data_IF_289952821065
#
_entry.id   IF_289952821065
#
_cell.length_a   1.000
_cell.length_b   1.000
_cell.length_c   1.000
_cell.angle_alpha   90.00
_cell.angle_beta   90.00
_cell.angle_gamma   90.00
#
_symmetry.space_group_name_H-M   'P 1'
#
loop_
_entity.id
_entity.type
_entity.pdbx_description
1 polymer ?
#
# COMPACT_ATOMS: atom_id res chain seq x y z
N UNK A 1 -22.49 -42.41 -1.05
CA UNK A 1 -22.31 -41.34 0.40
C UNK A 1 -20.99 -40.01 -0.23
N UNK A 2 -21.47 -39.01 -0.05
CA UNK A 2 -20.31 -37.85 -0.49
C UNK A 2 -19.30 -37.92 0.99
N UNK A 3 -18.56 -37.90 0.31
CA UNK A 3 -17.00 -37.39 1.59
C UNK A 3 -16.98 -36.24 1.82
N UNK A 4 -17.65 -35.71 2.99
CA UNK A 4 -17.06 -34.54 3.42
C UNK A 4 -15.78 -34.08 2.63
N UNK A 5 -15.49 -33.19 2.63
CA UNK A 5 -14.11 -32.51 1.77
C UNK A 5 -13.30 -32.42 3.57
N UNK A 6 -12.18 -32.66 3.85
CA UNK A 6 -11.47 -32.13 4.91
C UNK A 6 -11.26 -30.34 4.92
N UNK A 7 -11.30 -29.56 6.00
CA UNK A 7 -10.85 -28.60 5.84
C UNK A 7 -9.93 -27.94 5.67
N UNK A 8 -8.84 -28.29 5.24
CA UNK A 8 -7.65 -28.26 4.82
C UNK A 8 -7.71 -28.58 3.39
N UNK A 9 -8.36 -29.64 2.70
CA UNK A 9 -8.72 -29.58 1.11
C UNK A 9 -9.77 -28.33 0.39
N UNK A 10 -10.61 -27.61 1.75
CA UNK A 10 -10.60 -26.54 0.76
C UNK A 10 -9.77 -25.62 0.77
N UNK A 11 -9.09 -24.88 2.06
CA UNK A 11 -8.24 -23.70 1.83
C UNK A 11 -7.31 -24.43 0.94
N UNK A 12 -6.82 -25.27 0.53
CA UNK A 12 -5.60 -25.84 -0.60
C UNK A 12 -6.56 -24.97 -2.22
N UNK A 13 -7.77 -25.54 -2.23
CA UNK A 13 -8.65 -25.47 -3.13
C UNK A 13 -8.66 -23.82 -3.54
N UNK A 14 -9.01 -23.16 -2.41
CA UNK A 14 -9.03 -21.78 -2.09
C UNK A 14 -8.09 -21.40 -2.56
N UNK A 15 -6.75 -21.53 -2.05
CA UNK A 15 -5.67 -21.45 -2.62
C UNK A 15 -5.06 -21.20 -3.76
N UNK A 16 -5.51 -22.48 -4.99
CA UNK A 16 -5.46 -22.62 -6.39
C UNK A 16 -6.43 -21.81 -7.12
N UNK A 17 -7.64 -21.34 -6.52
CA UNK A 17 -8.75 -20.38 -7.09
C UNK A 17 -8.30 -19.10 -7.20
N UNK A 18 -7.25 -18.91 -6.07
CA UNK A 18 -7.08 -17.41 -6.00
C UNK A 18 -5.82 -17.17 -6.95
N UNK A 19 -4.41 -18.31 -6.89
CA UNK A 19 -3.68 -18.32 -7.72
C UNK A 19 -3.74 -18.13 -9.05
N UNK A 20 -5.08 -18.89 -10.07
CA UNK A 20 -5.89 -19.11 -11.08
C UNK A 20 -6.49 -17.55 -11.75
N UNK A 21 -7.22 -17.39 -10.13
CA UNK A 21 -7.61 -15.52 -10.37
C UNK A 21 -6.72 -14.81 -10.90
N UNK A 22 -5.51 -14.60 -10.04
CA UNK A 22 -4.45 -13.72 -10.32
C UNK A 22 -3.66 -13.73 -11.63
N UNK A 23 -3.35 -15.24 -12.09
CA UNK A 23 -2.84 -15.79 -13.31
C UNK A 23 -3.63 -15.29 -14.61
N UNK A 24 -4.91 -15.67 -14.62
CA UNK A 24 -6.07 -15.01 -15.47
C UNK A 24 -6.20 -13.78 -15.60
N UNK A 25 -5.95 -12.71 -14.72
CA UNK A 25 -6.01 -11.36 -14.92
C UNK A 25 -4.59 -10.69 -14.94
N UNK A 26 -4.01 -11.36 -15.30
CA UNK A 26 -2.70 -10.51 -15.99
C UNK A 26 -1.46 -10.05 -14.32
N UNK A 27 -1.90 -10.81 -13.41
CA UNK A 27 -1.25 -10.18 -12.13
C UNK A 27 0.29 -10.82 -12.50
N UNK A 28 1.15 -10.32 -12.30
CA UNK A 28 2.78 -10.52 -11.94
C UNK A 28 3.28 -9.57 -10.71
N UNK A 29 2.79 -9.43 -10.11
CA UNK A 29 3.48 -9.27 -8.88
C UNK A 29 2.26 -9.16 -7.75
N UNK A 30 2.81 -9.95 -6.72
CA UNK A 30 1.59 -10.18 -5.55
C UNK A 30 2.43 -9.34 -4.53
N UNK A 31 1.65 -8.48 -3.70
CA UNK A 31 2.79 -7.81 -2.28
C UNK A 31 2.09 -8.24 -1.03
N UNK A 32 1.95 -8.59 -0.74
CA UNK A 32 1.35 -8.84 1.15
C UNK A 32 2.30 -8.29 2.19
N UNK A 33 1.12 -7.56 2.62
CA UNK A 33 1.44 -7.28 4.30
C UNK A 33 2.33 -7.92 5.49
N UNK A 34 2.69 -8.15 6.16
CA UNK A 34 3.26 -9.15 7.02
C UNK A 34 2.69 -8.88 8.69
N UNK A 35 2.75 -7.87 9.40
CA UNK A 35 1.90 -7.58 10.52
C UNK A 35 0.46 -7.60 10.06
N UNK A 36 -0.34 -8.31 11.25
CA UNK A 36 -1.82 -8.85 11.37
C UNK A 36 -2.58 -9.16 9.93
N UNK A 37 -1.75 -9.38 8.30
CA UNK A 37 -2.11 -9.61 7.43
C UNK A 37 -1.48 -11.26 7.69
N UNK A 38 -0.08 -11.70 7.14
CA UNK A 38 0.70 -12.16 7.23
C UNK A 38 1.01 -12.93 8.59
N UNK A 39 0.80 -12.32 9.76
CA UNK A 39 0.83 -12.83 11.27
C UNK A 39 -0.08 -12.13 11.36
N UNK A 40 -0.71 -13.09 12.78
CA UNK A 40 -2.24 -12.73 13.60
C UNK A 40 -1.98 -11.82 14.56
N UNK A 41 -0.70 -11.40 14.78
CA UNK A 41 -0.26 -10.10 15.23
C UNK A 41 0.19 -9.08 14.91
N UNK A 42 0.23 -7.39 15.53
CA UNK A 42 1.01 -6.48 14.95
C UNK A 42 2.08 -6.83 16.06
N UNK A 43 3.43 -6.58 15.07
CA UNK A 43 4.83 -6.36 16.11
C UNK A 43 4.72 -4.67 16.60
N UNK A 44 4.21 -3.80 16.13
CA UNK A 44 4.49 -2.47 15.80
C UNK A 44 5.62 -1.85 15.30
N UNK A 45 6.38 -2.94 14.50
CA UNK A 45 7.90 -2.52 14.10
C UNK A 45 8.83 -3.09 14.91
N UNK A 46 8.34 -3.55 15.99
CA UNK A 46 9.72 -4.12 17.08
C UNK A 46 9.12 -4.95 17.68
N UNK A 47 9.98 -6.21 17.33
CA UNK A 47 9.91 -7.77 17.60
C UNK A 47 10.99 -8.24 18.40
N UNK A 48 11.11 -8.27 19.97
CA UNK A 48 12.46 -8.54 20.69
C UNK A 48 12.64 -10.63 20.73
N UNK A 49 11.46 -10.97 21.00
CA UNK A 49 11.86 -12.44 20.85
C UNK A 49 12.55 -13.22 19.22
N UNK A 50 12.79 -14.15 19.49
CA UNK A 50 13.46 -15.00 18.33
C UNK A 50 12.27 -15.15 16.92
N UNK A 51 12.72 -15.66 15.78
CA UNK A 51 12.21 -16.03 14.81
C UNK A 51 11.71 -16.84 15.03
N UNK A 52 11.81 -17.88 15.51
CA UNK A 52 10.89 -19.11 16.21
C UNK A 52 9.60 -19.20 16.77
N UNK A 53 9.78 -18.43 17.93
CA UNK A 53 8.49 -17.55 18.58
C UNK A 53 7.34 -16.43 17.26
N UNK A 54 8.02 -15.61 16.87
CA UNK A 54 7.34 -14.83 16.32
C UNK A 54 6.95 -15.56 14.73
N UNK A 55 7.30 -17.24 14.78
CA UNK A 55 6.78 -18.12 13.91
C UNK A 55 5.60 -18.50 14.08
N UNK A 56 5.30 -18.62 15.61
CA UNK A 56 3.91 -19.38 16.09
C UNK A 56 2.88 -18.07 15.98
N UNK A 57 3.37 -16.76 15.50
CA UNK A 57 2.16 -15.98 15.32
C UNK A 57 1.68 -15.99 13.70
N UNK A 58 2.47 -16.76 12.95
CA UNK A 58 2.22 -17.28 11.34
C UNK A 58 0.45 -17.50 11.18
N UNK A 59 -0.10 -16.74 10.74
CA UNK A 59 -1.85 -17.61 10.00
C UNK A 59 -1.13 -18.48 9.40
N UNK A 60 -0.94 -19.76 9.76
CA UNK A 60 -1.62 -20.63 10.60
C UNK A 60 -0.17 -21.68 11.01
N UNK A 61 0.17 -22.15 12.31
CA UNK A 61 1.18 -22.89 12.67
C UNK A 61 0.43 -23.57 13.92
N UNK A 62 -0.51 -25.12 13.62
CA UNK A 62 -0.41 -25.88 15.01
C UNK A 62 -1.81 -26.95 15.02
N UNK A 63 -1.63 -28.08 13.98
CA UNK A 63 -2.86 -29.49 14.49
C UNK A 63 -2.82 -29.48 15.59
N UNK A 64 -2.14 -29.32 16.71
CA UNK A 64 -2.01 -30.06 17.67
C UNK A 64 -2.41 -28.65 19.55
N UNK A 65 -2.87 -27.36 19.25
CA UNK A 65 -3.19 -26.98 20.43
C UNK A 65 -4.70 -26.74 19.85
N UNK A 66 -5.43 -28.04 20.81
CA UNK A 66 -7.02 -27.33 21.23
C UNK A 66 -7.52 -25.71 21.47
N UNK A 67 -8.40 -24.99 21.01
CA UNK A 67 -9.11 -23.47 21.26
C UNK A 67 -9.64 -23.82 22.52
N UNK A 68 -8.66 -23.54 23.60
CA UNK A 68 -9.07 -23.31 24.95
C UNK A 68 -9.48 -21.68 25.25
N UNK A 69 -11.17 -21.91 24.59
CA UNK A 69 -12.20 -20.86 24.67
C UNK A 69 -12.33 -19.94 23.97
N UNK A 70 -11.40 -19.96 22.80
CA UNK A 70 -11.48 -18.75 21.88
C UNK A 70 -12.73 -19.11 20.72
N UNK A 71 -14.07 -18.68 20.86
CA UNK A 71 -14.96 -18.74 20.12
C UNK A 71 -14.89 -18.26 18.98
N UNK A 72 -13.67 -17.87 18.49
CA UNK A 72 -13.40 -17.46 17.08
C UNK A 72 -13.14 -18.42 15.83
N UNK A 73 -13.60 -19.51 14.95
CA UNK A 73 -13.29 -20.25 14.13
C UNK A 73 -11.68 -20.31 13.93
N UNK A 74 -11.36 -21.72 13.07
CA UNK A 74 -10.06 -21.59 12.85
C UNK A 74 -9.90 -21.01 11.87
N UNK A 75 -8.56 -20.48 12.43
CA UNK A 75 -8.01 -18.88 11.71
C UNK A 75 -6.87 -19.78 10.28
N UNK A 76 -7.38 -19.30 8.70
CA UNK A 76 -6.86 -19.76 7.71
C UNK A 76 -5.50 -20.00 7.49
N UNK A 77 -4.56 -21.23 7.02
CA UNK A 77 -3.38 -21.09 6.60
C UNK A 77 -3.34 -20.62 5.19
N UNK A 78 -3.98 -19.77 5.02
CA UNK A 78 -4.36 -19.16 3.47
C UNK A 78 -2.60 -19.48 2.71
N UNK A 79 -2.06 -18.11 3.40
CA UNK A 79 -0.43 -17.67 2.94
C UNK A 79 0.47 -18.81 2.95
N UNK A 80 0.18 -19.94 3.48
CA UNK A 80 1.25 -21.24 3.77
C UNK A 80 0.74 -22.08 2.15
N UNK A 81 -0.23 -21.90 2.24
CA UNK A 81 -1.07 -23.02 0.86
C UNK A 81 -0.22 -21.73 -0.52
N UNK A 82 -0.51 -20.62 -0.50
CA UNK A 82 -0.86 -19.62 -1.52
C UNK A 82 0.71 -19.20 -2.07
N UNK A 83 1.84 -19.07 -1.39
CA UNK A 83 3.14 -18.96 -1.82
C UNK A 83 3.92 -19.65 -2.67
N UNK A 84 3.53 -21.22 -1.86
CA UNK A 84 4.26 -21.87 -2.59
C UNK A 84 3.72 -21.96 -3.96
N UNK A 85 2.30 -22.05 -4.26
CA UNK A 85 1.25 -22.51 -5.68
C UNK A 85 1.75 -20.92 -6.29
N UNK A 86 1.73 -19.82 -5.65
CA UNK A 86 2.22 -18.80 -6.60
C UNK A 86 3.94 -18.79 -7.00
N UNK A 87 4.85 -19.41 -6.37
CA UNK A 87 6.12 -19.73 -6.59
C UNK A 87 6.36 -21.01 -7.94
N UNK A 88 5.34 -21.47 -8.27
CA UNK A 88 5.04 -22.72 -9.12
C UNK A 88 4.95 -21.46 -10.28
N UNK A 89 4.80 -20.01 -10.86
CA UNK A 89 4.27 -19.80 -11.70
C UNK A 89 5.58 -18.65 -12.26
N UNK A 90 6.16 -18.90 -13.21
CA UNK A 90 7.77 -18.11 -13.06
C UNK A 90 7.58 -16.58 -13.84
N UNK A 91 5.81 -16.46 -13.84
CA UNK A 91 5.92 -14.66 -13.95
C UNK A 91 5.27 -14.12 -13.41
N UNK A 92 5.17 -14.76 -11.70
CA UNK A 92 4.30 -14.01 -10.84
C UNK A 92 5.78 -13.88 -9.57
N UNK A 93 6.27 -12.97 -9.43
CA UNK A 93 6.52 -12.20 -8.35
C UNK A 93 5.93 -12.50 -7.62
N UNK A 94 6.64 -12.67 -6.19
CA UNK A 94 5.90 -12.63 -4.63
C UNK A 94 6.66 -11.58 -4.14
N UNK A 95 6.08 -10.51 -3.21
CA UNK A 95 6.57 -9.61 -2.60
C UNK A 95 6.18 -9.38 -0.90
N UNK A 96 7.23 -9.47 -0.05
CA UNK A 96 6.29 -9.52 1.00
C UNK A 96 6.81 -7.21 1.28
N UNK A 97 5.84 -6.18 2.28
CA UNK A 97 5.75 -5.20 2.17
C UNK A 97 5.34 -4.89 3.50
N UNK A 98 6.34 -4.71 4.23
CA UNK A 98 5.96 -4.26 6.03
C UNK A 98 6.56 -2.85 6.64
N UNK A 99 6.09 -2.26 7.11
CA UNK A 99 6.49 -1.21 7.60
C UNK A 99 7.94 -1.26 8.90
N UNK A 100 7.66 -2.66 9.45
CA UNK A 100 8.98 -2.83 10.31
C UNK A 100 10.19 -2.48 9.73
N UNK A 101 11.05 -2.39 10.11
CA UNK A 101 12.22 -1.96 9.61
C UNK A 101 13.59 -3.53 9.88
N UNK A 102 13.16 -4.37 10.63
CA UNK A 102 13.21 -5.86 11.06
C UNK A 102 13.35 -6.50 9.74
N UNK A 103 13.97 -6.14 8.95
CA UNK A 103 14.06 -7.39 7.58
C UNK A 103 14.72 -8.49 7.93
N UNK A 104 16.23 -8.77 8.19
CA UNK A 104 16.33 -9.45 8.53
C UNK A 104 15.29 -10.58 9.85
N UNK A 105 15.00 -10.29 10.25
CA UNK A 105 14.22 -11.43 11.18
C UNK A 105 13.05 -11.67 10.60
N UNK A 106 12.35 -11.08 9.68
CA UNK A 106 11.08 -11.35 8.90
C UNK A 106 11.88 -12.43 7.25
N UNK A 107 12.99 -12.29 7.39
CA UNK A 107 13.33 -13.22 6.15
C UNK A 107 13.81 -14.26 7.06
N UNK A 108 14.27 -14.23 8.13
CA UNK A 108 14.25 -15.84 9.30
C UNK A 108 13.04 -16.56 9.46
N UNK A 109 11.52 -15.85 9.57
CA UNK A 109 10.10 -16.42 9.65
C UNK A 109 10.10 -16.48 8.55
N UNK A 110 10.81 -15.99 6.88
CA UNK A 110 9.98 -17.01 5.75
C UNK A 110 10.47 -18.19 5.98
N UNK A 111 11.95 -18.26 6.02
CA UNK A 111 12.77 -19.08 5.76
C UNK A 111 12.27 -20.51 6.39
N UNK A 112 12.02 -20.34 8.09
CA UNK A 112 11.22 -21.54 8.89
C UNK A 112 10.10 -21.68 8.29
N UNK A 113 9.46 -21.07 7.21
CA UNK A 113 7.54 -21.82 6.98
C UNK A 113 7.91 -21.94 5.70
N UNK A 114 8.93 -22.07 4.77
CA UNK A 114 8.95 -22.10 3.75
C UNK A 114 10.23 -22.79 3.14
N UNK A 115 11.28 -22.70 3.78
CA UNK A 115 12.79 -23.29 3.51
C UNK A 115 13.61 -21.79 3.01
N UNK A 116 14.82 -21.79 2.44
CA UNK A 116 15.69 -21.26 2.19
C UNK A 116 15.48 -20.42 0.79
N UNK A 117 14.99 -21.33 -0.44
CA UNK A 117 14.98 -21.75 -1.85
C UNK A 117 13.49 -20.32 -2.04
N UNK A 118 12.60 -20.59 -1.53
CA UNK A 118 11.35 -20.12 -1.55
C UNK A 118 11.34 -18.37 -0.93
N UNK A 119 12.66 -18.38 0.47
CA UNK A 119 12.83 -17.32 1.31
C UNK A 119 13.36 -16.70 -0.45
N UNK A 120 14.19 -16.77 -0.60
CA UNK A 120 15.25 -16.04 -1.35
C UNK A 120 14.46 -15.47 -2.72
N UNK A 121 13.64 -16.13 -3.09
CA UNK A 121 12.83 -15.83 -4.32
C UNK A 121 11.67 -14.68 -3.59
N UNK A 122 11.40 -14.93 -2.31
CA UNK A 122 10.68 -13.69 -2.00
C UNK A 122 11.37 -11.99 -2.30
N UNK A 123 10.68 -11.20 -2.70
CA UNK A 123 11.41 -9.52 -2.22
C UNK A 123 10.69 -9.48 -1.10
N UNK A 124 11.57 -8.62 -0.25
CA UNK A 124 11.21 -7.79 0.93
C UNK A 124 11.46 -6.90 1.27
N UNK A 125 10.25 -6.27 1.39
CA UNK A 125 10.32 -4.47 1.73
C UNK A 125 10.24 -4.38 3.48
N UNK A 126 11.09 -3.95 3.61
CA UNK A 126 10.43 -3.71 5.47
C UNK A 126 11.16 -2.17 5.49
N UNK A 127 10.58 -1.37 6.08
CA UNK A 127 11.54 0.25 6.88
C UNK A 127 12.79 0.32 7.21
N UNK A 128 13.46 -0.12 6.12
CA UNK A 128 15.11 -0.18 5.79
C UNK A 128 15.70 0.68 5.34
N UNK A 129 16.77 0.98 5.02
CA UNK A 129 17.93 1.57 4.40
C UNK A 129 17.73 1.02 2.85
N UNK A 130 18.27 -0.56 2.81
CA UNK A 130 18.65 -1.17 1.66
C UNK A 130 18.02 -1.21 0.74
N UNK A 131 17.17 -0.11 -0.14
CA UNK A 131 16.23 0.06 -0.97
C UNK A 131 15.81 1.93 -0.98
N UNK A 132 16.01 1.80 -2.25
CA UNK A 132 15.11 3.86 -2.39
C UNK A 132 14.41 3.58 -3.47
N UNK A 133 13.62 4.75 -3.85
CA UNK A 133 12.46 5.28 -5.31
C UNK A 133 12.47 6.07 -5.15
N UNK A 134 12.48 6.42 -6.71
CA UNK A 134 12.76 8.33 -7.14
C UNK A 134 11.23 8.67 -7.78
N UNK A 135 11.24 9.34 -7.92
CA UNK A 135 10.20 10.03 -8.34
C UNK A 135 10.12 9.54 -10.03
N UNK A 136 10.90 9.50 -10.70
CA UNK A 136 10.73 9.07 -11.87
C UNK A 136 10.54 7.28 -12.11
N UNK A 137 11.20 7.00 -11.27
CA UNK A 137 10.65 5.29 -10.66
C UNK A 137 9.14 5.06 -10.66
N UNK A 138 8.54 5.84 -10.01
CA UNK A 138 7.12 5.67 -9.18
C UNK A 138 6.06 6.17 -10.46
N UNK A 139 7.04 6.97 -10.79
CA UNK A 139 5.89 7.92 -12.66
C UNK A 139 6.14 6.89 -13.89
N UNK A 140 7.47 6.00 -13.67
CA UNK A 140 6.96 4.44 -14.97
C UNK A 140 6.21 3.59 -14.17
N UNK A 141 6.15 3.09 -13.12
CA UNK A 141 5.50 2.54 -12.56
C UNK A 141 4.43 2.47 -12.28
N UNK A 142 3.61 3.61 -12.37
CA UNK A 142 2.12 4.26 -12.28
C UNK A 142 1.34 4.52 -13.16
N UNK A 143 2.35 5.27 -14.21
CA UNK A 143 1.89 6.22 -15.15
C UNK A 143 1.17 7.79 -14.76
N UNK A 144 1.11 7.97 -13.29
CA UNK A 144 0.49 9.09 -12.56
C UNK A 144 1.82 9.96 -12.35
N UNK A 145 1.86 11.26 -12.47
CA UNK A 145 2.69 12.33 -12.53
C UNK A 145 3.37 12.42 -11.24
N UNK A 146 4.85 12.11 -11.13
CA UNK A 146 5.46 12.67 -9.59
C UNK A 146 4.56 13.42 -8.43
N UNK A 147 3.79 14.81 -9.07
CA UNK A 147 3.49 15.35 -8.00
C UNK A 147 1.98 15.02 -7.45
N UNK A 148 1.50 13.74 -7.37
CA UNK A 148 0.49 13.22 -7.09
C UNK A 148 0.56 11.85 -6.46
N UNK A 149 1.94 11.65 -5.97
CA UNK A 149 2.27 10.27 -5.88
C UNK A 149 3.33 10.47 -4.90
N UNK A 150 2.57 9.83 -3.47
CA UNK A 150 2.59 9.68 -2.06
C UNK A 150 4.21 9.02 -1.75
N UNK A 151 5.35 9.35 -2.15
CA UNK A 151 6.78 8.64 -1.80
C UNK A 151 7.33 8.93 -0.43
N UNK A 152 6.07 9.36 0.19
CA UNK A 152 6.47 9.07 1.84
C UNK A 152 6.35 7.90 2.58
N UNK A 153 7.35 7.18 3.39
CA UNK A 153 7.66 6.25 3.86
C UNK A 153 6.42 5.74 4.74
N UNK A 154 5.36 6.46 5.10
CA UNK A 154 4.33 6.27 6.12
C UNK A 154 3.06 5.82 5.07
N UNK A 155 2.86 5.05 3.90
CA UNK A 155 1.89 4.26 3.40
C UNK A 155 2.75 3.58 2.24
N UNK A 156 2.22 2.22 2.23
CA UNK A 156 2.43 1.14 1.48
C UNK A 156 3.29 1.23 0.02
N UNK A 157 2.82 2.20 -0.90
CA UNK A 157 3.31 2.47 -2.04
C UNK A 157 4.92 2.61 -2.29
N UNK A 158 5.33 3.34 -2.02
CA UNK A 158 6.88 2.96 -2.34
C UNK A 158 7.77 2.13 -1.81
N UNK A 159 7.28 0.90 -1.13
CA UNK A 159 7.13 -0.46 -0.62
C UNK A 159 7.02 -1.21 -1.93
N UNK A 160 5.45 -1.13 -2.25
CA UNK A 160 5.02 -1.83 -3.24
C UNK A 160 5.97 -1.55 -4.82
N UNK A 161 5.99 -0.25 -5.02
CA UNK A 161 6.75 -0.04 -6.64
C UNK A 161 8.16 0.09 -6.46
N UNK A 162 8.85 0.09 -5.27
CA UNK A 162 10.27 -0.85 -5.60
C UNK A 162 10.31 -2.12 -5.48
N UNK A 163 9.44 -2.45 -4.90
CA UNK A 163 9.54 -4.46 -5.04
C UNK A 163 8.91 -4.68 -6.49
N UNK A 164 7.94 -3.78 -7.52
CA UNK A 164 7.72 -4.34 -8.78
C UNK A 164 8.99 -3.97 -9.77
N UNK A 165 9.87 -2.64 -8.92
CA UNK A 165 11.14 -2.40 -10.01
C UNK A 165 11.91 -3.75 -9.79
N UNK A 166 12.42 -4.20 -8.70
CA UNK A 166 12.96 -5.50 -8.02
C UNK A 166 12.92 -6.52 -8.80
N UNK A 167 11.03 -6.78 -8.91
CA UNK A 167 10.71 -8.06 -10.05
C UNK A 167 10.81 -7.83 -11.27
N UNK A 168 10.51 -6.58 -11.90
CA UNK A 168 11.31 -6.44 -13.42
C UNK A 168 12.69 -6.97 -13.37
N UNK A 169 13.58 -6.32 -13.08
CA UNK A 169 14.95 -6.75 -12.83
C UNK A 169 15.00 -7.88 -12.71
N UNK A 170 14.86 -8.84 -12.24
CA UNK A 170 14.59 -10.28 -11.63
C UNK A 170 14.15 -11.17 -13.17
N UNK A 171 12.96 -11.06 -13.21
CA UNK A 171 12.37 -11.13 -15.13
C UNK A 171 13.12 -10.96 -16.19
N UNK A 172 13.96 -9.77 -16.25
CA UNK A 172 14.93 -9.46 -17.12
C UNK A 172 16.47 -10.12 -17.49
N UNK A 173 16.64 -10.89 -16.26
CA UNK A 173 17.65 -11.16 -15.86
C UNK A 173 17.43 -12.78 -16.50
N UNK A 174 16.16 -12.98 -15.77
CA UNK A 174 16.43 -14.66 -16.24
C UNK A 174 16.22 -15.20 -17.83
N UNK A 175 15.74 -14.17 -18.69
CA UNK A 175 15.27 -13.60 -20.31
C UNK A 175 16.47 -13.47 -21.34
N UNK A 176 17.52 -13.36 -20.29
CA UNK A 176 18.81 -12.62 -20.91
C UNK A 176 19.47 -13.92 -21.38
N UNK A 177 19.59 -15.19 -21.36
CA UNK A 177 19.81 -16.35 -22.09
C UNK A 177 19.03 -16.41 -23.39
N UNK A 178 18.16 -15.59 -23.76
CA UNK A 178 18.31 -15.27 -24.76
C UNK A 178 18.25 -14.05 -25.70
N UNK A 179 19.32 -13.72 -26.89
CA UNK A 179 19.71 -12.40 -27.00
C UNK A 179 18.79 -11.62 -27.99
N UNK A 180 17.24 -11.94 -27.69
CA UNK A 180 16.30 -11.27 -28.69
C UNK A 180 15.98 -10.08 -27.98
N UNK A 181 15.93 -9.09 -28.27
CA UNK A 181 15.49 -7.48 -28.02
C UNK A 181 13.98 -8.08 -26.91
N UNK A 182 14.71 -7.15 -25.66
CA UNK A 182 13.59 -7.51 -24.39
C UNK A 182 12.15 -6.99 -24.80
N UNK A 183 10.92 -7.64 -25.06
CA UNK A 183 9.94 -7.76 -25.93
C UNK A 183 9.04 -6.31 -25.26
N UNK A 184 8.69 -5.07 -25.68
CA UNK A 184 8.27 -4.24 -25.19
C UNK A 184 7.60 -4.66 -24.34
N UNK A 185 7.00 -4.64 -22.73
CA UNK A 185 6.45 -5.41 -21.86
C UNK A 185 6.66 -6.19 -20.75
N UNK A 186 7.95 -6.02 -20.69
CA UNK A 186 8.60 -6.49 -19.16
C UNK A 186 8.43 -5.91 -18.24
N UNK A 187 8.60 -4.80 -17.77
CA UNK A 187 8.29 -3.93 -16.61
C UNK A 187 6.75 -4.20 -15.72
N UNK A 188 6.71 -4.33 -14.31
CA UNK A 188 5.34 -4.71 -13.85
C UNK A 188 5.12 -3.35 -13.22
N UNK A 189 4.08 -3.45 -13.64
CA UNK A 189 3.51 -1.82 -13.29
C UNK A 189 2.40 -1.91 -12.11
N UNK A 190 1.75 -0.74 -11.92
CA UNK A 190 0.20 -0.66 -11.10
C UNK A 190 -0.27 -1.23 -11.12
N UNK A 191 -0.79 -1.76 -12.45
CA UNK A 191 -2.31 -2.63 -13.22
C UNK A 191 -1.82 -4.00 -13.34
N UNK A 192 0.04 -4.21 -13.29
CA UNK A 192 0.38 -5.72 -13.10
C UNK A 192 0.32 -6.26 -11.44
N UNK A 193 0.25 -5.36 -10.59
CA UNK A 193 0.78 -5.33 -9.07
C UNK A 193 -0.93 -5.87 -8.17
N UNK A 194 -0.95 -6.66 -7.48
CA UNK A 194 -1.94 -6.80 -6.54
C UNK A 194 -1.22 -6.76 -5.20
N UNK A 195 -1.48 -5.94 -4.24
CA UNK A 195 -1.23 -5.44 -2.58
C UNK A 195 -2.61 -6.48 -1.67
N UNK A 196 -2.45 -7.33 -1.15
CA UNK A 196 -2.64 -7.63 0.59
C UNK A 196 -2.66 -6.98 1.66
N UNK A 197 -3.45 -6.50 2.47
CA UNK A 197 -2.88 -5.46 3.18
C UNK A 197 -4.20 -5.12 4.42
N UNK A 198 -4.04 -5.50 5.55
CA UNK A 198 -5.36 -5.50 6.90
C UNK A 198 -5.58 -4.28 7.17
N UNK A 199 -4.88 -3.10 6.74
CA UNK A 199 -4.80 -1.84 7.19
C UNK A 199 -5.76 -0.97 5.46
N UNK A 200 -7.10 -0.74 5.78
CA UNK A 200 -8.07 0.16 4.93
C UNK A 200 -7.46 1.39 4.28
N UNK A 201 -6.46 1.66 5.30
CA UNK A 201 -5.77 3.03 4.54
C UNK A 201 -4.95 2.69 3.72
N UNK A 202 -4.43 1.96 3.74
CA UNK A 202 -3.06 1.39 2.82
C UNK A 202 -3.82 0.69 1.46
N UNK A 203 -5.32 0.24 1.76
CA UNK A 203 -5.83 -0.21 0.09
C UNK A 203 -5.75 0.43 -0.18
N UNK A 204 -6.84 1.39 0.04
CA UNK A 204 -7.11 2.52 -0.30
C UNK A 204 -6.14 3.53 -0.94
N UNK A 205 -5.03 3.84 -0.52
CA UNK A 205 -3.83 4.61 -1.18
C UNK A 205 -3.47 3.77 -2.17
N UNK A 206 -2.93 2.34 -1.73
CA UNK A 206 -3.00 1.70 -3.14
C UNK A 206 -3.67 1.83 -4.02
N UNK A 207 -5.39 1.69 -4.26
CA UNK A 207 -6.32 2.36 -5.54
C UNK A 207 -6.12 3.53 -5.90
N UNK A 208 -5.72 3.98 -4.88
CA UNK A 208 -5.87 5.87 -5.75
C UNK A 208 -4.07 5.79 -6.80
N UNK A 209 -3.55 5.04 -6.72
CA UNK A 209 -2.27 4.40 -7.41
C UNK A 209 -2.34 3.44 -8.53
N UNK A 210 -3.74 3.17 -8.79
CA UNK A 210 -3.49 2.44 -10.00
C UNK A 210 -3.39 1.13 -9.46
N UNK A 211 -3.07 0.42 -8.03
CA UNK A 211 -2.82 -0.65 -7.68
C UNK A 211 -3.89 -1.45 -7.51
N UNK A 212 -4.16 -2.89 -7.85
CA UNK A 212 -5.26 -3.64 -7.20
C UNK A 212 -4.91 -3.92 -6.09
N UNK A 213 -5.71 -3.92 -4.75
CA UNK A 213 -5.53 -3.81 -3.38
C UNK A 213 -6.83 -4.13 -2.75
N UNK A 214 -6.43 -5.45 -2.05
CA UNK A 214 -7.60 -6.42 -1.38
C UNK A 214 -7.44 -5.90 0.22
N UNK A 215 -8.41 -5.47 0.90
CA UNK A 215 -8.51 -5.43 2.16
C UNK A 215 -8.55 -7.39 2.81
N UNK A 216 -7.44 -7.87 3.29
CA UNK A 216 -7.68 -8.81 3.85
C UNK A 216 -8.42 -8.60 5.72
N UNK A 217 -9.00 -9.70 5.32
CA UNK A 217 -9.81 -9.83 6.78
C UNK A 217 -10.48 -11.69 6.65
N UNK A 218 -10.10 -12.10 7.47
CA UNK A 218 -9.73 -13.91 7.11
C UNK A 218 -11.08 -14.21 7.03
N UNK A 219 -12.26 -13.76 7.28
CA UNK A 219 -13.71 -14.32 7.29
C UNK A 219 -14.33 -14.23 5.96
N UNK A 220 -13.67 -12.74 5.32
CA UNK A 220 -14.44 -12.47 4.12
C UNK A 220 -13.60 -12.46 3.22
N UNK A 221 -12.25 -12.88 3.33
CA UNK A 221 -11.07 -12.64 1.95
C UNK A 221 -11.39 -13.55 0.75
N UNK A 222 -11.79 -14.87 1.30
CA UNK A 222 -11.99 -15.78 -0.58
C UNK A 222 -13.04 -14.63 -1.36
N UNK A 223 -14.32 -13.63 -0.62
CA UNK A 223 -15.10 -12.96 -1.55
C UNK A 223 -14.42 -11.54 -2.23
N UNK A 224 -13.74 -11.36 -1.14
CA UNK A 224 -12.99 -9.56 -1.71
C UNK A 224 -11.87 -9.68 -2.61
N UNK A 225 -11.50 -11.12 -2.46
CA UNK A 225 -10.28 -11.39 -3.46
C UNK A 225 -11.48 -11.65 -5.06
N UNK A 226 -12.26 -12.59 -5.24
CA UNK A 226 -12.65 -12.71 -6.39
C UNK A 226 -13.55 -11.60 -6.75
N UNK A 227 -14.11 -10.34 -5.89
CA UNK A 227 -14.68 -9.52 -6.15
C UNK A 227 -13.83 -7.98 -6.96
N UNK A 228 -12.46 -8.19 -6.45
CA UNK A 228 -11.84 -7.32 -6.75
C UNK A 228 -11.06 -8.25 -8.45
N UNK A 229 -10.94 -9.68 -8.18
CA UNK A 229 -10.57 -10.27 -9.73
C UNK A 229 -11.41 -9.85 -10.75
N UNK A 230 -12.66 -9.98 -10.17
CA UNK A 230 -13.95 -9.80 -11.30
C UNK A 230 -13.69 -8.40 -11.83
N UNK A 231 -13.66 -7.13 -10.70
CA UNK A 231 -13.53 -5.94 -11.40
C UNK A 231 -12.42 -5.51 -12.24
N UNK A 232 -11.14 -6.35 -11.45
CA UNK A 232 -9.96 -6.45 -12.68
C UNK A 232 -10.46 -6.52 -14.21
N UNK A 233 -11.00 -8.07 -13.89
CA UNK A 233 -10.91 -8.63 -15.66
C UNK A 233 -11.50 -7.44 -16.08
N UNK A 234 -13.27 -6.58 -15.56
CA UNK A 234 -13.96 -6.00 -16.19
C UNK A 234 -12.95 -4.50 -16.74
N UNK A 235 -12.21 -4.41 -16.46
CA UNK A 235 -11.62 -3.22 -16.71
C UNK A 235 -10.27 -3.51 -17.86
N UNK A 236 -10.30 -4.84 -18.11
CA UNK A 236 -8.84 -4.56 -19.12
C UNK A 236 -10.46 -4.41 -20.74
N UNK A 237 -9.76 -3.57 -21.33
CA UNK A 237 -10.90 -3.52 -22.45
C UNK A 237 -10.53 -4.01 -23.49
N UNK A 238 -11.69 -4.87 -23.99
CA UNK A 238 -11.59 -5.69 -24.93
C UNK A 238 -10.24 -5.66 -26.06
N UNK A 239 -9.36 -6.15 -25.94
CA UNK A 239 -8.27 -5.73 -26.58
C UNK A 239 -8.58 -6.51 -27.92
N UNK A 240 -9.95 -6.87 -28.93
CA UNK A 240 -10.32 -7.49 -29.53
C UNK A 240 -10.81 -6.40 -30.75
N UNK A 241 -9.59 -5.77 -31.25
CA UNK A 241 -9.50 -5.66 -32.99
C UNK A 241 -8.12 -5.72 -33.38
N UNK A 242 -7.80 -6.09 -33.92
CA UNK A 242 -6.74 -5.47 -35.35
C UNK A 242 -5.76 -4.86 -35.28
N UNK A 243 -4.34 -4.98 -35.35
CA UNK A 243 -3.30 -4.47 -36.00
C UNK A 243 -3.39 -2.83 -36.50
N UNK A 244 -3.19 -2.26 -35.05
CA UNK A 244 -2.79 -0.97 -35.62
C UNK A 244 -1.47 -0.38 -34.38
N UNK A 245 -0.40 0.07 -35.20
CA UNK A 245 0.60 -0.20 -34.01
C UNK A 245 0.59 1.00 -33.10
N UNK A 246 0.49 0.29 -31.76
CA UNK A 246 0.45 0.66 -30.70
C UNK A 246 1.65 1.89 -30.35
N UNK A 247 1.33 2.92 -30.31
CA UNK A 247 2.36 3.71 -29.26
C UNK A 247 1.71 3.89 -28.32
N UNK A 248 3.21 3.69 -27.17
CA UNK A 248 2.47 3.60 -25.70
C UNK A 248 1.16 4.18 -25.18
N UNK A 249 -0.13 3.99 -25.06
CA UNK A 249 -1.17 4.43 -24.70
C UNK A 249 -0.58 4.99 -23.35
N UNK A 250 -0.12 6.01 -22.84
CA UNK A 250 0.11 6.55 -21.65
C UNK A 250 -1.18 6.01 -21.02
N UNK A 251 -1.12 5.16 -19.65
CA UNK A 251 -2.79 5.26 -18.95
C UNK A 251 -3.37 6.51 -19.04
N UNK A 252 -3.45 7.07 -19.52
CA UNK A 252 -4.09 8.69 -19.17
C UNK A 252 -6.20 8.42 -18.82
N UNK A 253 -6.11 7.02 -18.48
CA UNK A 253 -7.40 6.22 -18.02
C UNK A 253 -7.65 7.28 -16.58
N UNK A 254 -8.79 8.16 -17.33
CA UNK A 254 -9.18 9.70 -16.46
C UNK A 254 -8.96 8.78 -15.24
N UNK A 255 -8.20 9.48 -13.95
CA UNK A 255 -8.46 9.53 -12.64
C UNK A 255 -8.95 10.60 -12.27
N UNK A 256 -10.28 10.16 -11.84
CA UNK A 256 -11.52 10.60 -12.03
C UNK A 256 -10.94 12.20 -10.56
N UNK A 257 -10.56 13.17 -11.07
CA UNK A 257 -10.06 13.98 -10.21
C UNK A 257 -11.10 14.30 -9.63
N UNK A 258 -10.48 13.83 -8.08
CA UNK A 258 -11.12 14.18 -6.72
C UNK A 258 -10.33 15.19 -6.88
N UNK A 259 -11.05 16.45 -7.22
CA UNK A 259 -11.11 18.00 -6.76
C UNK A 259 -11.58 18.28 -5.50
N UNK A 260 -10.44 17.77 -4.45
CA UNK A 260 -10.34 18.01 -3.06
C UNK A 260 -10.05 19.60 -3.14
N UNK A 261 -11.38 20.60 -3.64
CA UNK A 261 -11.17 21.87 -2.91
C UNK A 261 -11.06 21.87 -1.20
N UNK A 262 -9.82 22.76 -1.08
CA UNK A 262 -10.11 23.31 -0.11
C UNK A 262 -10.66 24.43 -0.05
N UNK A 263 -11.39 24.64 1.13
CA UNK A 263 -12.34 26.08 1.21
C UNK A 263 -11.54 27.23 1.01
N UNK A 264 -11.57 28.68 0.54
CA UNK A 264 -10.85 29.14 0.73
C UNK A 264 -10.72 30.17 2.08
N UNK A 265 -9.71 30.77 1.95
CA UNK A 265 -9.38 31.07 3.48
C UNK A 265 -9.83 31.99 4.33
N UNK A 266 -10.74 32.01 4.91
CA UNK A 266 -11.57 33.45 5.58
C UNK A 266 -11.11 34.33 6.22
N UNK A 267 -11.10 35.75 5.91
CA UNK A 267 -10.40 36.85 6.05
C UNK A 267 -10.31 37.06 7.78
N UNK A 268 -9.12 37.33 8.18
CA UNK A 268 -8.90 37.15 9.60
C UNK A 268 -9.45 39.10 10.05
N UNK A 269 -10.69 39.61 10.82
CA UNK A 269 -10.48 40.33 11.46
C UNK A 269 -8.89 40.78 12.75
N UNK A 270 -8.77 42.56 12.50
CA UNK A 270 -7.72 42.16 13.15
C UNK A 270 -8.04 42.53 14.71
N UNK A 271 -7.34 41.46 15.14
CA UNK A 271 -6.83 42.04 16.91
C UNK A 271 -6.20 43.29 16.95
N UNK A 272 -6.68 44.20 18.06
CA UNK A 272 -6.42 44.95 18.81
C UNK A 272 -5.32 44.83 19.66
N UNK A 273 -4.23 46.03 19.48
CA UNK A 273 -2.79 46.18 19.81
C UNK A 273 -3.42 46.91 21.39
N UNK A 274 -2.33 46.49 22.20
CA UNK A 274 -2.23 47.04 23.53
C UNK A 274 -0.98 48.19 23.48
N UNK A 275 -0.99 49.33 24.05
CA UNK A 275 -0.39 50.62 24.20
C UNK A 275 0.87 50.25 24.97
N UNK A 276 1.90 50.86 24.52
CA UNK A 276 2.98 51.55 25.47
C UNK A 276 4.94 51.60 24.77
N UNK A 277 4.81 52.22 24.00
CA UNK A 277 5.67 54.33 24.90
C UNK A 277 7.22 53.12 24.49
N UNK A 278 7.66 54.07 24.17
CA UNK A 278 9.18 54.82 23.84
C UNK A 278 9.79 55.24 22.81
N UNK A 279 9.86 57.06 22.94
CA UNK A 279 10.36 57.63 21.75
C UNK A 279 11.58 57.82 21.02
N UNK A 280 11.98 58.06 19.72
CA UNK A 280 12.57 59.20 19.03
C UNK A 280 12.52 58.91 17.30
N UNK A 281 11.83 59.81 16.97
CA UNK A 281 12.77 61.00 16.08
C UNK A 281 13.92 60.66 15.45
N UNK A 282 13.77 60.92 13.63
CA UNK A 282 13.20 62.52 13.07
C UNK A 282 13.91 61.91 11.93
N UNK A 283 12.33 62.34 10.94
CA UNK A 283 12.81 63.38 9.60
C UNK A 283 13.47 62.38 8.72
N UNK A 284 12.61 62.08 7.18
CA UNK A 284 12.70 63.36 6.76
C UNK A 284 11.55 62.99 5.10
N UNK A 285 10.30 63.55 4.60
CA UNK A 285 9.56 63.50 3.13
C UNK A 285 10.73 64.07 2.27
N UNK A 286 9.88 64.52 1.16
CA UNK A 286 8.71 64.21 0.08
C UNK A 286 9.10 63.69 -1.08
N UNK A 287 7.46 62.53 -1.35
CA UNK A 287 6.65 63.10 -2.59
C UNK A 287 7.34 63.35 -3.94
N UNK A 288 6.64 62.47 -5.46
CA UNK A 288 6.44 62.63 -6.54
C UNK A 288 5.23 61.32 -7.27
N UNK A 289 4.31 62.39 -7.17
CA UNK A 289 3.32 61.84 -8.36
C UNK A 289 3.55 62.95 -9.60
N UNK A 290 3.71 62.59 -11.22
CA UNK A 290 2.36 62.16 -11.85
C UNK A 290 3.20 62.01 -13.27
N UNK A 291 2.07 61.25 -13.88
CA UNK A 291 2.24 61.32 -16.04
C UNK A 291 2.45 60.35 -16.48
N UNK A 292 2.56 60.37 -17.24
CA UNK A 292 1.40 60.52 -18.56
C UNK A 292 1.57 59.68 -19.86
N UNK A 293 0.65 59.64 -21.31
CA UNK A 293 0.96 59.63 -21.98
C UNK A 293 0.98 58.06 -23.09
N UNK A 294 -0.28 57.90 -23.29
CA UNK A 294 -0.62 58.63 -24.57
C UNK A 294 -0.08 57.73 -26.01
N UNK A 295 -0.90 56.56 -26.98
CA UNK A 295 -0.59 56.63 -28.51
C UNK A 295 -1.41 55.63 -29.03
N UNK A 296 -2.84 55.25 -29.58
CA UNK A 296 -3.45 55.74 -30.79
C UNK A 296 -2.53 55.10 -31.89
N UNK A 297 -3.64 54.13 -32.46
CA UNK A 297 -3.92 54.17 -33.72
C UNK A 297 -4.53 52.52 -34.37
N UNK A 298 -5.83 52.53 -34.72
CA UNK A 298 -6.76 52.48 -35.77
C UNK A 298 -6.20 51.83 -36.77
N UNK A 299 -7.33 50.79 -37.13
CA UNK A 299 -7.43 50.92 -38.54
C UNK A 299 -8.31 49.26 -38.36
N UNK A 300 -9.28 50.07 -39.15
CA UNK A 300 -10.65 48.95 -39.47
C UNK A 300 -10.51 48.26 -40.50
N UNK A 301 -10.85 47.13 -40.80
CA UNK A 301 -11.72 46.03 -41.97
C UNK A 301 -12.70 45.30 -41.75
N UNK A 302 -14.30 45.68 -42.30
CA UNK A 302 -14.97 44.95 -42.25
C UNK A 302 -15.21 43.13 -42.80
N UNK A 303 -16.25 42.75 -42.68
CA UNK A 303 -16.81 41.58 -43.25
C UNK A 303 -16.20 40.15 -43.14
N UNK A 304 -16.98 39.44 -42.45
CA UNK A 304 -17.93 38.26 -43.16
C UNK A 304 -18.65 37.35 -41.91
N UNK A 305 -20.01 37.75 -42.12
CA UNK A 305 -21.55 36.65 -41.60
C UNK A 305 -21.53 35.40 -41.92
N UNK A 306 -20.76 34.43 -40.78
CA UNK A 306 -21.62 32.97 -41.43
C UNK A 306 -21.94 32.78 -39.82
N UNK A 307 -23.33 33.18 -39.87
CA UNK A 307 -24.25 31.85 -39.18
C UNK A 307 -24.07 31.18 -38.16
N UNK A 308 -24.17 31.63 -37.22
CA UNK A 308 -23.84 30.99 -35.71
C UNK A 308 -25.82 30.35 -35.37
N UNK A 309 -25.30 28.85 -35.24
CA UNK A 309 -25.82 28.12 -34.58
C UNK A 309 -26.02 28.74 -33.50
N UNK A 310 -27.77 29.18 -32.55
CA UNK A 310 -27.99 28.76 -31.53
C UNK A 310 -28.25 27.65 -30.62
N UNK A 311 -26.98 27.24 -30.19
CA UNK A 311 -27.11 25.77 -29.37
C UNK A 311 -28.40 26.23 -28.14
N UNK A 312 -29.19 26.17 -27.74
CA UNK A 312 -29.96 26.33 -26.36
C UNK A 312 -29.10 25.44 -25.54
N UNK A 313 -28.85 25.77 -24.47
CA UNK A 313 -27.79 25.13 -23.16
C UNK A 313 -28.93 24.08 -22.76
N UNK A 314 -28.86 22.90 -22.52
CA UNK A 314 -29.63 22.19 -21.93
C UNK A 314 -30.07 22.39 -20.20
N UNK A 315 -31.03 21.67 -19.33
CA UNK A 315 -30.97 22.46 -18.37
C UNK A 315 -29.99 21.77 -17.10
N UNK A 316 -29.40 22.85 -16.55
CA UNK A 316 -28.70 21.73 -15.43
C UNK A 316 -29.46 21.89 -14.14
N UNK A 317 -29.49 20.51 -14.31
CA UNK A 317 -30.36 20.26 -12.77
C UNK A 317 -29.33 19.92 -11.51
N UNK A 318 -29.29 20.87 -10.77
CA UNK A 318 -28.50 20.96 -9.58
C UNK A 318 -29.59 20.53 -8.45
N UNK A 319 -28.86 19.11 -8.12
CA UNK A 319 -29.32 18.78 -7.32
C UNK A 319 -28.64 18.45 -5.99
N UNK A 320 -29.40 19.27 -5.06
CA UNK A 320 -29.30 19.29 -3.77
C UNK A 320 -28.76 18.58 -3.40
N UNK A 321 -27.54 17.81 -2.71
CA UNK A 321 -28.11 16.75 -1.56
C UNK A 321 -27.38 17.46 -0.59
N UNK A 322 -28.31 17.42 0.47
CA UNK A 322 -28.08 17.73 1.72
C UNK A 322 -27.85 16.39 2.89
N UNK A 323 -26.33 15.96 2.95
CA UNK A 323 -25.91 15.31 3.50
C UNK A 323 -25.44 16.25 4.50
N UNK A 324 -26.31 15.96 6.01
CA UNK A 324 -26.46 15.78 7.12
C UNK A 324 -25.76 15.26 7.98
N UNK A 325 -24.38 14.83 7.53
CA UNK A 325 -23.80 14.08 8.02
C UNK A 325 -22.76 14.19 9.24
N UNK A 326 -23.37 14.09 10.82
CA UNK A 326 -22.89 14.36 11.87
C UNK A 326 -21.62 14.37 11.86
N UNK A 327 -21.79 15.68 12.44
CA UNK A 327 -19.74 15.89 13.02
C UNK A 327 -19.18 15.24 13.63
N UNK A 328 -18.23 14.89 13.72
CA UNK A 328 -17.07 13.34 13.75
C UNK A 328 -16.49 14.16 15.50
N UNK A 329 -17.05 13.36 16.41
CA UNK A 329 -16.46 13.63 17.76
C UNK A 329 -15.13 13.49 17.67
N UNK A 330 -14.50 14.53 18.33
CA UNK A 330 -12.85 15.09 18.51
C UNK A 330 -12.61 13.39 19.48
N UNK A 331 -11.52 12.57 19.04
CA UNK A 331 -10.98 11.43 19.64
C UNK A 331 -10.30 12.71 20.61
N UNK A 332 -10.45 12.53 22.15
CA UNK A 332 -9.37 13.40 22.88
C UNK A 332 -8.65 12.13 23.71
N UNK A 333 -7.23 12.68 23.04
CA UNK A 333 -6.19 11.75 23.44
C UNK A 333 -6.23 11.57 24.94
N UNK A 334 -6.33 10.69 24.96
CA UNK A 334 -5.92 9.86 26.55
C UNK A 334 -4.53 9.73 27.14
N UNK A 335 -4.13 10.61 27.72
CA UNK A 335 -2.88 10.97 28.85
C UNK A 335 -2.58 9.18 29.48
N UNK A 336 -1.10 9.21 28.65
CA UNK A 336 -0.59 8.26 29.43
C UNK A 336 -0.31 8.70 30.98
N UNK A 337 -0.95 8.08 32.12
CA UNK A 337 -0.63 7.37 33.37
C UNK A 337 0.48 6.69 33.56
N UNK A 338 1.83 7.18 34.22
CA UNK A 338 2.68 6.65 34.63
C UNK A 338 1.99 6.86 35.89
N UNK A 339 1.86 5.26 36.71
CA UNK A 339 2.02 5.03 37.72
C UNK A 339 3.58 4.10 37.97
N UNK A 340 4.64 4.66 38.48
CA UNK A 340 5.70 3.95 38.99
C UNK A 340 4.96 3.40 40.51
N UNK A 341 4.93 2.15 40.83
CA UNK A 341 5.48 1.99 42.16
C UNK A 341 5.73 1.19 42.19
N UNK A 342 6.95 1.00 43.50
CA UNK A 342 7.78 0.60 43.83
C UNK A 342 7.85 -0.31 45.62
N UNK A 343 7.85 -1.39 45.49
CA UNK A 343 8.35 -2.41 46.64
C UNK A 343 7.48 -2.75 47.60
N UNK A 344 7.59 -4.31 47.91
CA UNK A 344 9.03 -4.21 48.36
C UNK A 344 9.49 -6.35 48.22
N UNK A 345 11.00 -6.01 48.88
CA UNK A 345 11.31 -7.64 48.75
C UNK A 345 10.94 -8.53 49.68
N UNK A 346 10.84 -9.48 49.61
CA UNK A 346 10.57 -10.80 50.53
C UNK A 346 11.61 -11.49 50.27
N UNK A 347 13.15 -11.74 50.77
CA UNK A 347 14.08 -13.01 51.41
C UNK A 347 13.64 -13.57 51.66
N UNK A 348 13.56 -15.00 51.98
CA UNK A 348 13.57 -16.24 52.71
C UNK A 348 14.29 -16.97 51.86
N UNK A 349 15.57 -17.53 52.04
CA UNK A 349 16.39 -18.90 51.40
C UNK A 349 15.18 -20.25 52.07
N UNK A 350 15.72 -21.08 51.73
CA UNK A 350 16.30 -22.44 52.32
C UNK A 350 16.65 -23.86 51.20
N UNK A 351 18.24 -24.14 50.47
CA UNK A 351 18.47 -25.61 50.70
C UNK A 351 18.32 -26.33 49.47
N UNK A 352 18.80 -27.05 49.17
CA UNK A 352 19.68 -27.50 49.28
C UNK A 352 20.65 -28.45 47.55
N UNK A 353 21.48 -28.28 47.34
CA UNK A 353 22.47 -29.20 46.89
C UNK A 353 21.52 -30.40 45.69
N UNK A 354 21.80 -30.77 44.63
CA UNK A 354 22.83 -32.13 44.46
C UNK A 354 23.05 -32.25 42.38
N UNK A 355 24.70 -32.28 43.03
CA UNK A 355 25.75 -32.23 42.24
C UNK A 355 25.19 -33.78 41.56
N UNK A 356 25.34 -33.76 39.92
CA UNK A 356 26.20 -34.67 38.52
C UNK A 356 26.43 -34.52 37.69
N UNK A 357 28.18 -34.86 37.31
CA UNK A 357 28.60 -34.60 36.33
C UNK A 357 27.80 -35.55 35.54
N UNK A 358 27.74 -35.84 34.49
CA UNK A 358 28.49 -36.94 33.13
C UNK A 358 29.20 -36.19 32.20
N UNK A 359 30.58 -35.90 32.21
CA UNK A 359 31.24 -36.53 30.57
C UNK A 359 31.40 -37.81 30.05
N UNK A 360 30.84 -37.65 28.98
CA UNK A 360 31.03 -38.93 28.02
C UNK A 360 31.20 -38.34 26.56
N UNK A 361 32.69 -38.50 25.81
CA UNK A 361 33.10 -38.39 24.61
C UNK A 361 33.09 -39.88 24.36
N UNK A 362 33.26 -39.76 22.98
CA UNK A 362 33.96 -41.11 21.83
C UNK A 362 32.52 -41.96 21.85
N UNK A 363 32.12 -41.76 20.02
CA UNK A 363 32.97 -42.03 19.23
C UNK A 363 32.70 -41.43 17.87
#
# INVERSE_FOLDING_TARGET
MPTDASPDDSIESLAREVVHSLVSTGCRLVCIDFDATFLRIHTNGEWSESADELRSHVRYVSPFSPPVHSSRGPISPLFLNLLPLLAQHPHIAIAVVTFSPQVALIRQVISLCFGSTLSDAIILRGDDSSWSLTHDQAVLFTGIDAHHLPLNRRNKFPYVASAALEASRRHAASDASTPAIPPCGTSIQSCHTVLIDDCEDNVFLASQCGISAIHYEPTQFPERVHAELKRRRKRKPDDGSSHGHHRPRHCTGAVRRLSLQSPPPKPRLPAAAPSSSSAAACLTTPLSTPSKDTTTHNSSSSHNLARRHLCTPSPVMKLKVSNSIGRPKPKRYSRLRSMAEARPVDDKDDGAIATTLHLAAYH
#
